data_IF_758026984806
#
_entry.id   IF_758026984806
#
_cell.length_a   1.000
_cell.length_b   1.000
_cell.length_c   1.000
_cell.angle_alpha   90.00
_cell.angle_beta   90.00
_cell.angle_gamma   90.00
#
_symmetry.space_group_name_H-M   'P 1'
#
loop_
_entity.id
_entity.type
_entity.pdbx_description
1 polymer ?
#
# COMPACT_ATOMS: atom_id res chain seq x y z
N UNK A 1 7.27 -14.32 20.43
CA UNK A 1 6.31 -14.55 21.33
C UNK A 1 6.16 -15.99 21.70
N UNK A 2 6.83 -16.76 22.59
CA UNK A 2 6.19 -17.67 22.76
C UNK A 2 4.90 -17.59 23.89
N UNK A 3 4.47 -17.14 24.27
CA UNK A 3 3.25 -17.08 25.10
C UNK A 3 1.96 -16.91 24.77
N UNK A 4 1.76 -16.88 23.35
CA UNK A 4 0.82 -16.60 22.32
C UNK A 4 0.75 -17.48 21.54
N UNK A 5 1.94 -17.91 20.98
CA UNK A 5 2.21 -18.72 19.76
C UNK A 5 2.63 -18.04 18.52
N UNK A 6 3.33 -17.57 17.71
CA UNK A 6 3.10 -17.04 16.53
C UNK A 6 1.83 -17.54 15.39
N UNK A 7 2.16 -18.35 15.38
CA UNK A 7 0.83 -19.13 14.43
C UNK A 7 -0.47 -19.05 15.46
N UNK A 8 -0.99 -18.75 16.41
CA UNK A 8 -1.74 -18.04 16.35
C UNK A 8 -2.41 -16.57 16.24
N UNK A 9 -1.42 -15.34 16.85
CA UNK A 9 -1.63 -14.32 16.18
C UNK A 9 -1.85 -14.33 14.50
N UNK A 10 -1.37 -14.74 13.86
CA UNK A 10 -1.21 -15.29 12.10
C UNK A 10 -2.60 -15.61 11.67
N UNK A 11 -3.35 -16.82 12.62
CA UNK A 11 -4.42 -17.05 12.15
C UNK A 11 -5.46 -16.25 12.97
N UNK A 12 -5.47 -15.04 13.85
CA UNK A 12 -6.54 -14.64 14.36
C UNK A 12 -6.02 -12.89 13.34
N UNK A 13 -4.99 -12.61 13.07
CA UNK A 13 -4.82 -11.72 11.91
C UNK A 13 -6.01 -12.19 10.81
N UNK A 14 -5.69 -13.34 10.28
CA UNK A 14 -6.11 -13.43 9.01
C UNK A 14 -7.41 -13.88 8.99
N UNK A 15 -8.15 -14.33 10.10
CA UNK A 15 -9.33 -14.39 10.64
C UNK A 15 -10.38 -12.84 10.55
N UNK A 16 -9.67 -11.98 11.07
CA UNK A 16 -9.91 -10.73 11.28
C UNK A 16 -10.02 -10.11 10.00
N UNK A 17 -8.42 -10.14 8.88
CA UNK A 17 -8.98 -9.12 7.41
C UNK A 17 -9.79 -10.12 6.54
N UNK A 18 -10.53 -11.16 7.11
CA UNK A 18 -11.54 -12.13 6.50
C UNK A 18 -13.08 -12.09 7.11
N UNK A 19 -12.79 -11.13 8.23
CA UNK A 19 -14.34 -10.71 9.10
C UNK A 19 -15.46 -10.55 7.74
N UNK A 20 -14.89 -9.76 7.14
CA UNK A 20 -15.85 -8.89 5.86
C UNK A 20 -15.84 -9.29 4.55
N UNK A 21 -17.11 -9.65 4.18
CA UNK A 21 -17.40 -10.62 2.91
C UNK A 21 -17.06 -9.01 1.75
N UNK A 22 -15.76 -9.19 1.06
CA UNK A 22 -15.57 -8.66 -0.25
C UNK A 22 -16.44 -8.27 -1.22
N UNK A 23 -17.73 -8.93 -1.32
CA UNK A 23 -18.31 -9.07 -2.62
C UNK A 23 -19.90 -7.99 -2.27
N UNK A 24 -19.73 -8.08 -0.83
CA UNK A 24 -20.94 -6.68 0.24
C UNK A 24 -20.71 -6.00 0.42
N UNK A 25 -19.60 -6.04 0.60
CA UNK A 25 -18.95 -4.16 1.41
C UNK A 25 -18.80 -2.88 0.32
N UNK A 26 -18.85 -2.19 0.99
CA UNK A 26 -18.84 -1.24 0.14
C UNK A 26 -17.24 -0.20 0.18
N UNK A 27 -16.67 -1.29 0.92
CA UNK A 27 -14.68 -0.71 1.17
C UNK A 27 -13.96 -1.40 0.73
N UNK A 28 -12.99 -1.21 0.49
CA UNK A 28 -11.60 -2.13 0.63
C UNK A 28 -10.49 -1.21 1.21
N UNK A 29 -10.00 -2.40 1.97
CA UNK A 29 -8.41 -1.62 2.31
C UNK A 29 -7.79 -3.13 3.12
N UNK A 30 -6.02 -2.69 3.07
CA UNK A 30 -4.98 -3.61 4.01
C UNK A 30 -5.36 -3.75 4.99
N UNK A 31 -5.65 -4.72 5.80
CA UNK A 31 -5.68 -5.21 7.15
C UNK A 31 -4.83 -5.74 8.01
N UNK A 32 -3.87 -6.32 7.12
CA UNK A 32 -3.08 -7.35 7.76
C UNK A 32 -1.23 -6.55 8.08
N UNK A 33 -1.14 -5.40 7.24
CA UNK A 33 -0.10 -4.76 7.37
C UNK A 33 -0.27 -3.28 7.16
N UNK A 34 -1.35 -2.90 7.46
CA UNK A 34 -1.78 -1.48 6.61
C UNK A 34 -1.95 -0.50 7.85
N UNK A 35 -1.67 1.01 7.11
CA UNK A 35 -1.89 2.16 7.87
C UNK A 35 -3.09 2.15 8.39
N UNK A 36 -3.78 1.16 8.23
CA UNK A 36 -5.30 1.48 9.45
C UNK A 36 -5.89 1.91 8.33
N UNK A 37 -7.12 2.83 8.53
CA UNK A 37 -7.98 3.98 8.07
C UNK A 37 -7.50 4.39 7.09
N UNK A 38 -6.48 5.06 6.87
CA UNK A 38 -5.93 5.56 5.93
C UNK A 38 -6.05 4.56 4.39
N UNK A 39 -5.67 3.68 4.35
CA UNK A 39 -5.82 2.60 3.54
C UNK A 39 -7.10 1.93 3.19
N UNK A 40 -8.62 2.53 3.77
CA UNK A 40 -9.58 1.86 3.28
C UNK A 40 -10.15 3.14 2.33
N UNK A 41 -10.51 2.60 0.97
CA UNK A 41 -10.87 3.18 -0.45
C UNK A 41 -12.55 2.57 -0.61
N UNK A 42 -12.74 3.65 -1.79
CA UNK A 42 -14.21 3.04 -2.03
C UNK A 42 -13.87 2.05 -3.06
N UNK A 43 -14.19 0.31 -2.87
CA UNK A 43 -14.28 -0.71 -3.88
C UNK A 43 -14.65 -0.54 -5.22
N UNK A 44 -15.89 0.30 -5.64
CA UNK A 44 -16.45 0.84 -6.87
C UNK A 44 -14.96 1.61 -7.51
N UNK A 45 -14.63 2.41 -7.20
CA UNK A 45 -12.97 3.30 -7.64
C UNK A 45 -12.03 2.49 -7.29
N UNK A 46 -11.64 1.50 -6.67
CA UNK A 46 -10.79 0.61 -6.37
C UNK A 46 -10.65 -0.38 -7.45
N UNK A 47 -11.58 -1.21 -7.66
CA UNK A 47 -12.03 -1.90 -8.78
C UNK A 47 -11.68 -1.84 -9.98
N UNK A 48 -12.34 -0.02 -10.49
CA UNK A 48 -12.23 0.54 -11.58
C UNK A 48 -10.46 0.62 -11.80
N UNK A 49 -9.87 0.23 -13.06
CA UNK A 49 -8.63 0.49 -13.59
C UNK A 49 -8.70 1.93 -14.49
N UNK A 50 -7.35 2.97 -14.31
CA UNK A 50 -7.27 3.92 -15.26
C UNK A 50 -5.72 3.71 -15.77
N UNK A 51 -5.73 4.86 -16.34
CA UNK A 51 -4.37 4.57 -16.75
C UNK A 51 -3.65 6.47 -16.74
N UNK A 52 -2.69 5.87 -16.09
CA UNK A 52 -1.59 7.15 -15.96
C UNK A 52 -0.48 6.91 -17.01
N UNK A 53 -0.11 8.16 -17.05
CA UNK A 53 1.32 8.75 -17.24
C UNK A 53 2.44 8.98 -16.82
N UNK A 54 3.53 8.41 -16.17
CA UNK A 54 4.50 8.59 -14.87
C UNK A 54 6.05 8.59 -15.88
N UNK A 55 6.39 9.47 -15.72
CA UNK A 55 7.77 9.77 -16.96
C UNK A 55 7.27 9.23 -18.59
N UNK A 56 8.20 8.52 -19.27
CA UNK A 56 7.72 8.19 -20.79
C UNK A 56 6.90 6.72 -20.73
N UNK A 57 6.14 6.58 -19.19
CA UNK A 57 5.67 4.98 -19.64
C UNK A 57 4.15 4.98 -18.54
N UNK A 58 3.41 4.87 -19.34
CA UNK A 58 1.88 4.33 -19.38
C UNK A 58 1.78 3.34 -18.00
N UNK A 59 0.94 3.48 -16.90
CA UNK A 59 0.61 2.63 -16.05
C UNK A 59 -0.76 2.38 -16.01
N UNK A 60 -1.06 0.72 -15.42
CA UNK A 60 -2.64 0.75 -15.13
C UNK A 60 -2.24 0.78 -13.57
N UNK A 61 -3.28 2.02 -13.05
CA UNK A 61 -3.77 1.72 -11.76
C UNK A 61 -5.17 1.86 -11.19
N UNK A 62 -5.28 1.38 -10.20
CA UNK A 62 -6.97 1.81 -9.57
C UNK A 62 -7.25 3.27 -9.71
N UNK A 63 -8.52 3.51 -9.61
CA UNK A 63 -8.95 5.23 -10.67
C UNK A 63 -9.09 5.90 -9.16
N UNK A 64 -9.22 5.72 -7.79
CA UNK A 64 -9.02 6.02 -6.94
C UNK A 64 -7.38 6.39 -6.43
N UNK A 65 -6.09 6.37 -6.99
CA UNK A 65 -5.11 6.42 -6.54
C UNK A 65 -4.88 7.67 -6.12
N UNK A 66 -5.38 9.10 -6.68
CA UNK A 66 -4.61 9.86 -5.66
C UNK A 66 -5.21 10.16 -4.42
N UNK A 67 -6.45 9.56 -4.19
CA UNK A 67 -7.30 9.39 -2.99
C UNK A 67 -6.34 8.46 -1.81
N UNK A 68 -5.75 7.28 -2.21
CA UNK A 68 -4.61 6.40 -1.82
C UNK A 68 -3.56 6.97 -1.44
N UNK A 69 -2.76 8.00 -2.25
CA UNK A 69 -1.57 8.80 -2.29
C UNK A 69 -1.93 9.92 -0.95
N UNK A 70 -3.22 10.54 -1.02
CA UNK A 70 -3.38 11.77 -0.34
C UNK A 70 -3.56 11.14 1.28
N UNK A 71 -4.14 10.02 1.50
CA UNK A 71 -4.91 9.09 2.68
C UNK A 71 -3.37 8.96 3.06
N UNK A 72 -2.08 8.26 2.83
CA UNK A 72 -1.12 7.67 2.72
C UNK A 72 -0.14 8.53 3.55
N UNK A 73 0.04 9.60 2.34
CA UNK A 73 1.06 10.28 2.44
C UNK A 73 1.32 12.26 2.65
N UNK A 74 -0.13 12.49 3.22
CA UNK A 74 -0.63 13.84 3.00
C UNK A 74 -0.51 14.48 1.72
N UNK A 75 0.28 15.48 2.07
CA UNK A 75 0.65 16.34 0.61
C UNK A 75 2.43 15.77 -0.06
N UNK A 76 1.86 14.57 -0.64
CA UNK A 76 3.32 13.55 -1.45
C UNK A 76 3.88 14.23 -2.73
N UNK A 77 2.78 15.68 -2.79
CA UNK A 77 3.86 15.69 -4.46
C UNK A 77 4.58 17.54 -3.71
N UNK A 78 4.93 17.69 -2.84
CA UNK A 78 5.60 18.63 -1.95
C UNK A 78 6.67 17.98 -1.20
N UNK A 79 8.17 18.17 -2.03
CA UNK A 79 9.63 17.43 -1.69
C UNK A 79 9.50 18.15 0.22
N UNK A 80 9.83 16.92 0.46
CA UNK A 80 10.31 17.36 1.82
C UNK A 80 11.47 18.56 2.11
N UNK A 81 11.88 19.46 3.48
CA UNK A 81 12.82 20.28 3.18
C UNK A 81 13.75 19.21 3.38
N UNK A 82 15.28 20.04 2.63
CA UNK A 82 16.39 19.64 2.42
C UNK A 82 17.43 19.03 3.28
N UNK A 83 17.15 18.93 4.62
CA UNK A 83 17.67 18.74 5.89
C UNK A 83 16.80 16.83 6.36
N UNK A 84 15.82 16.71 5.74
CA UNK A 84 14.91 15.68 5.71
C UNK A 84 15.10 14.80 4.37
N UNK A 85 15.70 15.09 3.60
CA UNK A 85 16.23 14.29 2.17
C UNK A 85 17.21 13.66 2.60
N UNK A 86 17.12 12.58 3.63
CA UNK A 86 17.91 11.51 3.68
C UNK A 86 17.28 10.30 3.36
N UNK A 87 18.19 9.37 2.19
CA UNK A 87 17.75 7.96 1.51
C UNK A 87 17.73 6.85 3.10
N UNK A 88 16.78 6.04 2.44
CA UNK A 88 16.95 5.00 3.62
C UNK A 88 17.91 4.34 3.47
N UNK A 89 18.52 3.88 4.68
CA UNK A 89 20.03 3.37 4.73
C UNK A 89 20.37 1.81 3.72
N UNK A 90 19.87 2.16 2.46
CA UNK A 90 19.84 1.38 1.77
C UNK A 90 21.54 0.61 1.13
N UNK A 91 22.25 0.10 1.01
CA UNK A 91 23.68 0.00 0.33
C UNK A 91 23.09 -0.84 -0.66
N UNK A 92 22.88 -0.77 -2.03
CA UNK A 92 22.72 -1.14 -2.96
C UNK A 92 24.30 -1.69 -3.85
N UNK A 93 24.55 -2.52 -4.52
CA UNK A 93 25.31 -3.42 -5.19
C UNK A 93 24.54 -3.77 -6.86
N UNK A 94 25.59 -3.34 -7.64
CA UNK A 94 25.00 -3.49 -9.32
C UNK A 94 25.85 -4.67 -9.26
N UNK A 95 25.16 -5.50 -10.14
CA UNK A 95 25.81 -7.50 -10.33
C UNK A 95 25.91 -6.69 -11.93
N UNK A 96 26.58 -7.57 -12.32
CA UNK A 96 26.75 -7.54 -13.91
C UNK A 96 26.04 -8.67 -14.62
N UNK A 97 25.43 -8.85 -15.03
CA UNK A 97 24.49 -10.04 -15.42
C UNK A 97 25.07 -10.47 -16.25
N UNK A 98 26.43 -11.86 -16.54
CA UNK A 98 26.94 -12.58 -17.99
C UNK A 98 25.36 -12.52 -18.54
N UNK A 99 25.50 -12.33 -19.69
CA UNK A 99 24.79 -13.00 -20.71
C UNK A 99 24.60 -14.19 -20.92
#
# INVERSE_FOLDING_TARGET
>A
CRLFGKQRCIDIMDRLAKSYDYNTSEHVGVIAWGEGVKERLPKQDFEKMTTIEFEDQSFSVMSCWREYLDNMYDDYMQMPPEDQRCGHNIVAYKIERKD
#
